data_IF_905091225929
#
_entry.id   IF_905091225929
#
_cell.length_a   1.000
_cell.length_b   1.000
_cell.length_c   1.000
_cell.angle_alpha   90.00
_cell.angle_beta   90.00
_cell.angle_gamma   90.00
#
_symmetry.space_group_name_H-M   'P 1'
#
loop_
_entity.id
_entity.type
_entity.pdbx_description
1 polymer ?
#
# COMPACT_ATOMS: atom_id res chain seq x y z
N UNK A 1 -33.03 -14.96 -0.11
CA UNK A 1 -32.96 -16.48 -0.34
C UNK A 1 -31.62 -16.97 -0.81
N UNK A 2 -31.12 -17.91 0.10
CA UNK A 2 -30.21 -18.01 0.86
C UNK A 2 -28.69 -17.86 -0.26
N UNK A 3 -27.63 -17.23 0.12
CA UNK A 3 -25.96 -17.34 -0.96
C UNK A 3 -25.09 -18.38 0.77
N UNK A 4 -25.47 -20.02 0.55
CA UNK A 4 -24.57 -20.40 1.80
C UNK A 4 -23.19 -20.44 1.40
N UNK A 5 -22.67 -19.72 2.27
CA UNK A 5 -21.04 -20.11 2.24
C UNK A 5 -20.42 -21.61 2.27
N UNK A 6 -19.66 -21.90 1.44
CA UNK A 6 -18.82 -23.09 1.51
C UNK A 6 -17.73 -22.72 0.41
N UNK A 7 -16.43 -22.44 1.19
CA UNK A 7 -14.99 -22.18 1.15
C UNK A 7 -14.62 -24.27 1.07
N UNK A 8 -15.06 -24.46 -0.52
CA UNK A 8 -14.57 -25.66 -0.91
C UNK A 8 -12.74 -26.13 -1.06
N UNK A 9 -12.06 -26.84 0.22
CA UNK A 9 -10.81 -27.41 -0.60
C UNK A 9 -10.94 -28.25 -1.73
N UNK A 10 -10.11 -27.84 -1.99
CA UNK A 10 -9.84 -28.96 -3.45
C UNK A 10 -9.21 -30.20 -2.88
N UNK A 11 -10.09 -31.52 -2.43
CA UNK A 11 -9.65 -32.83 -2.78
C UNK A 11 -9.00 -32.98 -3.89
N UNK A 12 -7.47 -33.75 -3.84
CA UNK A 12 -6.35 -34.18 -5.12
C UNK A 12 -7.13 -35.87 -5.37
N UNK A 13 -7.12 -35.91 -7.01
CA UNK A 13 -6.78 -36.86 -7.47
C UNK A 13 -6.81 -37.03 -8.66
N UNK A 14 -5.82 -36.94 -9.66
CA UNK A 14 -6.01 -38.60 -10.57
C UNK A 14 -4.10 -38.27 -11.63
N UNK A 15 -3.57 -39.42 -11.23
CA UNK A 15 -2.04 -38.96 -12.53
C UNK A 15 -2.45 -39.23 -13.63
N UNK A 16 -1.63 -38.70 -14.13
CA UNK A 16 -1.67 -38.57 -15.83
C UNK A 16 -1.07 -37.63 -16.55
N UNK A 17 0.53 -38.11 -17.21
CA UNK A 17 1.14 -37.91 -18.09
C UNK A 17 1.85 -36.72 -18.52
N UNK A 18 3.40 -36.41 -17.88
CA UNK A 18 4.35 -35.87 -18.28
C UNK A 18 4.04 -35.07 -19.31
N UNK A 19 3.57 -33.87 -20.22
CA UNK A 19 4.24 -32.83 -21.02
C UNK A 19 3.41 -31.51 -20.69
N UNK A 20 3.33 -30.81 -19.57
CA UNK A 20 3.05 -29.78 -19.81
C UNK A 20 4.05 -28.60 -19.12
N UNK A 21 4.70 -27.99 -19.56
CA UNK A 21 5.31 -26.73 -18.91
C UNK A 21 4.78 -25.78 -18.15
N UNK A 22 4.30 -25.74 -16.59
CA UNK A 22 3.53 -25.36 -15.63
C UNK A 22 4.04 -23.84 -15.56
N UNK A 23 3.53 -22.92 -16.57
CA UNK A 23 4.28 -21.58 -16.08
C UNK A 23 3.38 -21.63 -14.90
N UNK A 24 3.21 -22.46 -13.70
CA UNK A 24 2.84 -22.37 -12.26
C UNK A 24 3.26 -21.10 -11.44
N UNK A 25 2.82 -20.39 -11.85
CA UNK A 25 2.91 -19.13 -10.80
C UNK A 25 2.07 -19.50 -9.69
N UNK A 26 3.11 -19.92 -9.00
CA UNK A 26 2.18 -20.71 -7.71
C UNK A 26 1.09 -19.77 -6.69
N UNK A 27 0.21 -20.36 -7.78
CA UNK A 27 -1.01 -18.94 -6.88
C UNK A 27 -1.62 -20.02 -5.13
N UNK A 28 -0.80 -21.37 -5.06
CA UNK A 28 -0.88 -21.91 -3.82
C UNK A 28 -1.85 -21.49 -2.26
N UNK A 29 -1.57 -20.02 -1.98
CA UNK A 29 -2.47 -19.27 -1.13
C UNK A 29 -3.28 -18.06 -1.28
N UNK A 30 -4.51 -18.26 -2.97
CA UNK A 30 -4.90 -16.77 -3.42
C UNK A 30 -6.37 -17.28 -3.03
N UNK A 31 -6.96 -16.41 -2.73
CA UNK A 31 -8.38 -16.63 -2.41
C UNK A 31 -9.11 -15.80 -3.53
N UNK A 32 -10.78 -16.06 -4.12
CA UNK A 32 -11.00 -15.78 -4.89
C UNK A 32 -12.02 -15.03 -4.68
N UNK A 33 -12.73 -13.55 -4.42
CA UNK A 33 -13.74 -13.12 -4.17
C UNK A 33 -14.61 -12.49 -5.56
N UNK A 34 -15.91 -13.44 -5.49
CA UNK A 34 -16.99 -12.33 -6.09
C UNK A 34 -17.45 -11.22 -5.82
N UNK A 35 -17.39 -10.60 -6.55
CA UNK A 35 -18.05 -8.67 -6.27
C UNK A 35 -19.86 -9.05 -6.78
N UNK A 36 -20.45 -8.67 -6.02
CA UNK A 36 -21.85 -8.20 -6.70
C UNK A 36 -22.30 -7.96 -8.17
N UNK A 37 -21.06 -7.17 -9.03
CA UNK A 37 -20.82 -6.75 -10.24
C UNK A 37 -20.27 -8.05 -10.91
N UNK A 38 -20.21 -8.88 -10.60
CA UNK A 38 -19.19 -9.97 -11.35
C UNK A 38 -18.18 -10.13 -11.67
N UNK A 39 -16.72 -9.04 -11.10
CA UNK A 39 -15.98 -8.65 -10.94
C UNK A 39 -15.13 -9.54 -9.78
N UNK A 40 -13.90 -10.01 -10.12
CA UNK A 40 -13.26 -11.18 -8.85
C UNK A 40 -12.04 -10.24 -8.34
N UNK A 41 -12.13 -10.49 -7.36
CA UNK A 41 -10.98 -9.72 -6.55
C UNK A 41 -10.17 -11.00 -5.44
N UNK A 42 -8.46 -10.92 -5.73
CA UNK A 42 -7.85 -11.94 -5.59
C UNK A 42 -7.20 -11.32 -3.82
N UNK A 43 -6.96 -12.53 -3.36
CA UNK A 43 -5.89 -12.56 -2.02
C UNK A 43 -5.28 -13.38 -1.63
N UNK A 44 -4.18 -12.83 -1.83
CA UNK A 44 -3.13 -13.80 -1.98
C UNK A 44 -1.79 -13.09 -0.54
N UNK A 45 -1.59 -14.07 0.18
CA UNK A 45 -0.90 -13.66 1.69
C UNK A 45 -1.27 -13.06 2.36
N UNK A 46 -2.93 -12.87 3.01
CA UNK A 46 -3.60 -11.57 3.38
C UNK A 46 -3.24 -10.02 3.04
N UNK A 47 -3.05 -9.86 1.70
CA UNK A 47 -3.03 -8.98 0.52
C UNK A 47 -3.91 -9.04 -0.34
N UNK A 48 -4.46 -7.64 -1.00
CA UNK A 48 -5.68 -7.51 -1.91
C UNK A 48 -4.60 -7.23 -3.21
N UNK A 49 -4.73 -8.31 -4.38
CA UNK A 49 -4.53 -8.02 -5.70
C UNK A 49 -5.69 -6.94 -6.13
N UNK A 50 -4.46 -5.85 -6.78
CA UNK A 50 -5.28 -4.66 -7.29
C UNK A 50 -4.80 -4.52 -8.82
N UNK A 51 -5.69 -5.25 -9.91
CA UNK A 51 -5.52 -5.16 -11.02
C UNK A 51 -5.59 -3.45 -11.95
N UNK A 52 -5.05 -4.10 -13.11
CA UNK A 52 -4.71 -2.56 -14.20
C UNK A 52 -5.82 -1.23 -13.81
N UNK A 53 -5.92 -0.12 -13.40
CA UNK A 53 -6.78 0.57 -13.15
C UNK A 53 -5.81 1.74 -12.32
N UNK A 54 -5.24 2.87 -12.94
CA UNK A 54 -4.84 3.76 -12.17
C UNK A 54 -5.48 4.27 -10.96
N UNK A 55 -6.76 4.65 -10.89
CA UNK A 55 -8.00 5.08 -9.99
C UNK A 55 -8.12 4.16 -9.05
N UNK A 56 -8.21 3.14 -9.07
CA UNK A 56 -8.31 2.56 -8.04
C UNK A 56 -6.87 2.16 -7.32
N UNK A 57 -5.81 1.97 -7.61
CA UNK A 57 -4.35 2.23 -7.10
C UNK A 57 -4.40 3.27 -6.16
N UNK A 58 -4.71 4.63 -6.57
CA UNK A 58 -4.84 5.93 -6.12
C UNK A 58 -5.62 5.76 -4.86
N UNK A 59 -6.71 5.22 -5.12
CA UNK A 59 -7.79 5.29 -4.43
C UNK A 59 -7.17 4.79 -2.72
N UNK A 60 -6.77 3.38 -3.18
CA UNK A 60 -6.15 2.50 -2.25
C UNK A 60 -5.10 3.27 -1.46
N UNK A 61 -4.46 4.22 -2.10
CA UNK A 61 -3.09 4.91 -1.27
C UNK A 61 -3.49 5.99 -0.67
N UNK A 62 -4.77 6.81 -1.39
CA UNK A 62 -5.36 7.92 -0.34
C UNK A 62 -5.86 7.32 0.63
N UNK A 63 -6.68 6.18 0.80
CA UNK A 63 -6.76 5.83 2.11
C UNK A 63 -6.22 5.25 3.04
N UNK A 64 -4.69 4.84 2.80
CA UNK A 64 -4.13 4.67 3.61
C UNK A 64 -3.09 5.74 4.04
N UNK A 65 -3.01 6.87 3.21
CA UNK A 65 -1.84 7.70 3.38
C UNK A 65 -3.07 9.30 3.96
N UNK A 66 -4.07 9.45 3.86
CA UNK A 66 -4.60 10.48 3.80
C UNK A 66 -6.10 10.23 4.89
N UNK A 67 -5.77 9.24 5.70
CA UNK A 67 -6.52 8.21 6.98
C UNK A 67 -6.26 9.28 7.99
N UNK A 68 -7.00 9.83 9.05
CA UNK A 68 -6.86 10.62 10.33
C UNK A 68 -5.97 9.88 11.15
N UNK A 69 -5.67 8.53 11.07
CA UNK A 69 -4.44 7.49 12.05
C UNK A 69 -2.76 7.98 11.26
N UNK A 70 -3.07 7.72 9.56
CA UNK A 70 -1.61 7.74 8.92
C UNK A 70 -1.14 8.89 9.14
N UNK A 71 -1.90 10.26 9.29
CA UNK A 71 -1.07 11.47 9.59
C UNK A 71 -0.10 11.94 8.48
N UNK A 72 -0.60 11.82 7.37
CA UNK A 72 0.10 12.15 5.88
C UNK A 72 1.54 11.51 6.22
N UNK A 73 1.96 10.21 6.91
CA UNK A 73 3.23 9.99 6.78
C UNK A 73 4.16 10.01 5.43
N UNK A 74 5.34 10.35 5.76
CA UNK A 74 5.99 10.29 4.74
C UNK A 74 6.62 8.63 3.79
N UNK A 75 6.66 8.55 2.81
CA UNK A 75 6.79 7.50 1.88
C UNK A 75 7.17 6.50 1.84
N UNK A 76 7.78 6.29 2.74
CA UNK A 76 8.69 5.06 3.34
C UNK A 76 7.37 4.23 4.59
N UNK A 77 6.70 4.98 5.24
CA UNK A 77 5.70 4.63 6.12
C UNK A 77 4.37 3.76 5.15
N UNK A 78 4.34 4.95 3.92
CA UNK A 78 2.69 4.94 3.45
C UNK A 78 2.99 3.44 2.82
N UNK A 79 4.45 3.00 2.04
CA UNK A 79 4.90 2.24 1.52
C UNK A 79 4.70 0.86 2.78
N UNK A 80 5.53 0.71 3.58
CA UNK A 80 4.75 0.05 4.82
C UNK A 80 3.18 -0.79 4.95
N UNK A 81 2.36 0.54 4.74
CA UNK A 81 0.78 0.36 5.25
C UNK A 81 0.36 -0.14 3.93
N UNK A 82 0.55 0.64 3.12
CA UNK A 82 0.29 -0.44 1.38
C UNK A 82 0.49 -1.19 1.30
N UNK A 83 1.83 -1.99 1.55
CA UNK A 83 2.55 -3.10 1.28
C UNK A 83 1.60 -4.04 2.57
N UNK A 84 1.12 -4.16 2.99
CA UNK A 84 0.53 -4.55 4.02
C UNK A 84 -0.71 -5.55 3.80
N UNK A 85 -1.35 -4.47 3.16
CA UNK A 85 -2.84 -4.86 3.10
C UNK A 85 -3.04 -4.99 1.44
N UNK A 86 -2.10 -4.27 0.92
CA UNK A 86 -2.57 -4.62 -1.15
C UNK A 86 -1.06 -4.89 -1.43
N UNK A 87 -0.98 -5.51 -3.01
CA UNK A 87 -0.51 -5.89 -4.01
C UNK A 87 -0.61 -5.95 -5.36
N UNK A 88 0.32 -5.03 -5.91
CA UNK A 88 0.24 -4.44 -7.41
C UNK A 88 1.85 -4.48 -8.15
N UNK A 89 1.96 -4.73 -9.26
CA UNK A 89 3.17 -4.56 -9.75
C UNK A 89 3.56 -3.23 -9.91
N UNK A 90 4.57 -2.96 -9.24
CA UNK A 90 5.23 -1.70 -9.03
C UNK A 90 4.62 -0.57 -7.96
N UNK A 91 4.12 -1.53 -6.75
CA UNK A 91 3.62 -1.08 -6.01
C UNK A 91 4.04 0.29 -5.26
N UNK A 92 5.61 -0.02 -5.19
CA UNK A 92 6.36 1.37 -4.56
C UNK A 92 6.42 2.57 -5.69
N UNK A 93 6.39 2.25 -6.64
CA UNK A 93 6.72 3.54 -7.84
C UNK A 93 4.91 4.14 -7.45
N UNK A 94 4.20 3.41 -7.63
CA UNK A 94 2.77 4.24 -7.53
C UNK A 94 2.76 4.80 -5.85
N UNK A 95 3.05 4.72 -4.87
CA UNK A 95 2.87 5.23 -4.11
C UNK A 95 4.18 6.42 -3.82
N UNK A 96 5.58 6.45 -4.31
CA UNK A 96 6.26 7.36 -4.53
C UNK A 96 5.33 8.58 -5.54
N UNK A 97 5.11 8.32 -6.41
CA UNK A 97 4.28 9.21 -7.40
C UNK A 97 3.10 10.08 -6.91
N UNK A 98 2.18 9.00 -5.86
CA UNK A 98 1.20 10.02 -5.29
C UNK A 98 1.79 10.55 -4.53
N UNK A 99 2.65 10.25 -3.22
CA UNK A 99 3.08 10.93 -1.88
C UNK A 99 3.95 12.19 -2.80
N UNK A 100 4.62 12.19 -4.18
CA UNK A 100 5.66 13.23 -4.59
C UNK A 100 4.58 14.44 -5.01
N UNK A 101 3.33 13.78 -5.27
CA UNK A 101 2.07 14.99 -5.82
C UNK A 101 0.97 15.52 -4.72
N UNK A 102 1.31 14.56 -3.61
CA UNK A 102 0.28 15.50 -2.53
C UNK A 102 0.79 16.68 -1.38
N UNK A 103 0.05 17.68 -1.79
CA UNK A 103 0.34 19.16 -1.28
C UNK A 103 0.63 19.47 -0.06
N UNK A 104 0.11 18.80 0.53
CA UNK A 104 0.06 18.88 2.19
C UNK A 104 1.49 18.30 2.74
N UNK A 105 1.87 16.94 2.28
CA UNK A 105 3.27 16.42 2.51
C UNK A 105 4.52 17.57 1.90
N UNK A 106 4.42 17.79 0.45
CA UNK A 106 4.98 19.18 -0.28
C UNK A 106 5.45 20.03 0.73
N UNK A 107 4.37 20.89 1.19
CA UNK A 107 3.93 22.06 2.07
C UNK A 107 4.47 21.86 3.39
N UNK A 108 4.77 20.82 4.23
CA UNK A 108 5.47 20.19 5.66
C UNK A 108 6.70 20.40 5.15
N UNK A 109 7.21 19.46 3.91
CA UNK A 109 8.72 19.39 3.85
C UNK A 109 9.72 20.68 3.13
N UNK A 110 8.71 21.65 2.87
CA UNK A 110 9.20 23.18 2.37
C UNK A 110 9.76 24.51 3.48
N UNK A 111 8.61 23.69 4.59
CA UNK A 111 8.89 24.31 6.13
C UNK A 111 10.09 24.22 6.55
N UNK A 112 10.97 24.70 6.44
CA UNK A 112 12.12 24.97 6.94
C UNK A 112 12.65 25.96 7.52
N UNK A 113 12.44 26.03 8.65
CA UNK A 113 13.05 26.98 9.49
C UNK A 113 14.52 27.51 9.37
N UNK A 114 15.05 28.46 8.40
CA UNK A 114 16.72 28.73 8.85
C UNK A 114 17.29 28.27 9.64
N UNK A 115 18.41 27.51 9.56
CA UNK A 115 18.65 27.42 11.51
C UNK A 115 19.28 29.04 11.86
N UNK A 116 18.71 29.40 12.72
CA UNK A 116 18.38 30.58 13.56
C UNK A 116 20.31 30.35 13.76
N UNK A 117 21.00 31.36 13.15
CA UNK A 117 22.32 31.52 13.06
C UNK A 117 22.64 31.69 14.59
N UNK A 118 23.91 31.39 15.19
CA UNK A 118 24.89 31.17 16.22
C UNK A 118 24.22 32.69 17.08
N UNK A 119 23.45 32.40 18.13
CA UNK A 119 23.04 33.29 19.14
C UNK A 119 24.03 33.91 19.74
N UNK A 120 24.74 34.89 19.03
CA UNK A 120 25.69 35.64 19.98
C UNK A 120 25.43 35.61 21.34
N UNK A 121 25.70 35.34 22.22
CA UNK A 121 25.38 35.65 23.38
C UNK A 121 26.33 36.66 23.91
N UNK A 122 25.08 37.94 23.49
CA UNK A 122 25.48 39.28 24.21
C UNK A 122 25.76 39.37 25.29
N UNK A 123 27.12 40.20 26.04
CA UNK A 123 27.56 39.76 27.44
C UNK A 123 26.70 40.34 28.45
N UNK A 124 26.08 39.18 28.94
CA UNK A 124 25.44 39.26 30.46
C UNK A 124 26.15 40.41 31.31
N UNK A 125 26.16 41.36 31.49
CA UNK A 125 27.03 42.88 32.22
C UNK A 125 26.66 41.80 33.86
N UNK A 126 27.99 41.18 34.01
CA UNK A 126 28.04 41.05 35.76
C UNK A 126 27.81 41.95 36.67
N UNK A 127 26.80 41.90 37.38
CA UNK A 127 25.96 42.80 38.00
C UNK A 127 26.96 43.00 39.18
N UNK A 128 26.99 44.14 39.83
CA UNK A 128 28.05 44.57 41.28
C UNK A 128 28.07 43.95 42.49
#
# INVERSE_FOLDING_TARGET
>A
MDCGSRARPLTAAHIGSLLWLPVTISISACIRYCCKTGSYLLLCKNRWYIPNGQDVKDKMIEAEHDSCIAAHFGTYKTVGRVRGNFFWPKIDESITDYVDTCDVCQWNKSIKHKKFGLLDADGVPLRP
#
